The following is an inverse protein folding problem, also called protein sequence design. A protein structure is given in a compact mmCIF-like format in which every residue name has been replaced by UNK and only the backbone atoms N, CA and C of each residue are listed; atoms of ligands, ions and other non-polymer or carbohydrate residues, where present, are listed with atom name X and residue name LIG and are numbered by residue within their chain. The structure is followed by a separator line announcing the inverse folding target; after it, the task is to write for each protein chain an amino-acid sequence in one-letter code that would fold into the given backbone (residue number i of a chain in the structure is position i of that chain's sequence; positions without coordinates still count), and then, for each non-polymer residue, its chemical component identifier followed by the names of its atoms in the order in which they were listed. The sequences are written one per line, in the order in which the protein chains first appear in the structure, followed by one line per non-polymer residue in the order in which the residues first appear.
data_IF_701155984610
#
_entry.id   IF_701155984610
#
_cell.length_a   1.000
_cell.length_b   1.000
_cell.length_c   1.000
_cell.angle_alpha   90.00
_cell.angle_beta   90.00
_cell.angle_gamma   90.00
#
_symmetry.space_group_name_H-M   'P 1'
#
loop_
_entity.id
_entity.type
_entity.pdbx_description
1 polymer ?
#
# COMPACT_ATOMS: atom_id res chain seq x y z
N UNK A 1 53.39 -7.96 -45.89
CA UNK A 1 52.51 -8.80 -45.15
C UNK A 1 51.66 -8.85 -44.22
N UNK A 2 51.01 -7.83 -44.85
CA UNK A 2 49.25 -8.71 -45.22
C UNK A 2 48.81 -10.40 -44.56
N UNK A 3 47.34 -9.89 -43.78
CA UNK A 3 46.87 -10.67 -43.66
C UNK A 3 45.38 -10.13 -42.84
N UNK A 4 44.64 -9.99 -43.83
CA UNK A 4 43.47 -9.68 -43.63
C UNK A 4 42.47 -10.65 -43.44
N UNK A 5 41.77 -10.90 -42.27
CA UNK A 5 40.99 -12.22 -41.77
C UNK A 5 39.45 -11.73 -41.78
N UNK A 6 38.62 -12.00 -42.92
CA UNK A 6 37.55 -11.53 -43.36
C UNK A 6 36.52 -12.26 -42.44
N UNK A 7 35.53 -11.56 -41.52
CA UNK A 7 34.37 -12.76 -41.03
C UNK A 7 33.25 -12.68 -42.40
N UNK A 8 32.77 -13.68 -42.65
CA UNK A 8 31.80 -13.62 -43.33
C UNK A 8 30.17 -13.43 -42.97
N UNK A 9 29.24 -12.62 -43.59
CA UNK A 9 28.24 -11.87 -43.35
C UNK A 9 26.86 -14.08 -43.70
N UNK A 10 26.78 -14.05 -42.70
CA UNK A 10 25.20 -14.70 -42.92
C UNK A 10 24.14 -14.53 -43.42
N UNK A 11 23.77 -14.60 -44.21
CA UNK A 11 22.45 -14.49 -45.04
C UNK A 11 21.05 -15.00 -44.67
N UNK A 12 20.09 -13.76 -43.89
CA UNK A 12 18.53 -13.99 -43.82
C UNK A 12 17.60 -14.91 -44.87
N UNK A 13 17.56 -15.76 -44.60
CA UNK A 13 16.31 -16.28 -45.35
C UNK A 13 14.51 -15.38 -45.49
N UNK A 14 14.04 -15.14 -46.42
CA UNK A 14 12.86 -14.89 -46.42
C UNK A 14 11.62 -15.67 -46.57
N UNK A 15 11.19 -15.59 -45.56
CA UNK A 15 9.71 -15.87 -44.92
C UNK A 15 8.98 -15.28 -46.51
N UNK A 16 7.60 -16.34 -47.06
CA UNK A 16 6.77 -16.07 -47.59
C UNK A 16 5.82 -15.74 -47.56
N UNK A 17 4.97 -14.93 -47.84
CA UNK A 17 3.53 -14.28 -47.47
C UNK A 17 2.58 -15.52 -48.26
N UNK A 18 1.94 -15.98 -48.23
CA UNK A 18 0.55 -16.55 -48.99
C UNK A 18 -0.40 -15.44 -48.86
N UNK A 19 -1.09 -14.29 -50.12
CA UNK A 19 -2.18 -14.20 -50.38
C UNK A 19 -2.48 -14.57 -51.14
N UNK A 20 -4.14 -15.19 -51.10
CA UNK A 20 -4.97 -15.11 -51.89
C UNK A 20 -6.66 -15.39 -51.16
N UNK A 21 -7.24 -14.96 -51.15
CA UNK A 21 -8.37 -14.58 -52.04
C UNK A 21 -9.56 -15.45 -52.06
N UNK A 22 -10.56 -15.26 -51.35
CA UNK A 22 -12.15 -15.19 -52.50
C UNK A 22 -13.49 -16.26 -52.50
N UNK A 23 -14.52 -16.12 -52.17
CA UNK A 23 -15.99 -16.54 -52.63
C UNK A 23 -16.14 -17.71 -51.66
N UNK A 24 -17.53 -17.83 -50.86
CA UNK A 24 -18.73 -17.35 -51.75
C UNK A 24 -19.97 -17.37 -50.70
N UNK A 25 -20.92 -16.78 -51.01
CA UNK A 25 -22.07 -16.15 -50.69
C UNK A 25 -23.38 -16.69 -50.54
N UNK A 26 -24.10 -16.83 -49.09
CA UNK A 26 -25.32 -17.78 -49.03
C UNK A 26 -25.77 -16.68 -48.29
N UNK A 27 -26.90 -15.92 -48.62
CA UNK A 27 -28.28 -15.33 -48.60
C UNK A 27 -29.35 -16.88 -47.19
N UNK A 28 -29.80 -15.80 -46.38
CA UNK A 28 -30.75 -15.94 -46.04
C UNK A 28 -31.55 -15.28 -45.62
N UNK A 29 -33.17 -14.76 -46.17
CA UNK A 29 -33.89 -13.90 -45.57
C UNK A 29 -34.78 -14.51 -44.68
N UNK A 30 -35.11 -14.14 -43.29
CA UNK A 30 -36.66 -13.89 -42.72
C UNK A 30 -37.13 -12.75 -41.49
N UNK A 31 -38.00 -11.95 -42.29
CA UNK A 31 -39.23 -11.24 -41.34
C UNK A 31 -38.74 -10.60 -39.88
N UNK A 32 -39.32 -9.33 -39.91
CA UNK A 32 -40.22 -8.52 -40.10
C UNK A 32 -41.67 -9.10 -39.43
N UNK A 33 -41.27 -8.05 -38.07
CA UNK A 33 -43.11 -7.88 -37.64
C UNK A 33 -42.72 -6.59 -36.63
N UNK A 34 -42.52 -4.93 -37.20
CA UNK A 34 -44.40 -4.52 -37.35
C UNK A 34 -44.86 -4.64 -36.16
N UNK A 35 -44.30 -3.47 -35.35
CA UNK A 35 -45.80 -2.70 -34.28
C UNK A 35 -45.29 -1.72 -34.11
N UNK A 36 -46.26 -0.76 -35.05
CA UNK A 36 -46.15 0.67 -34.81
C UNK A 36 -47.00 1.11 -33.54
N UNK A 37 -46.48 2.00 -32.88
CA UNK A 37 -47.01 2.72 -31.76
C UNK A 37 -47.53 4.18 -31.93
N UNK A 38 -48.52 4.42 -32.12
CA UNK A 38 -49.23 5.88 -32.09
C UNK A 38 -48.82 7.26 -32.08
N UNK A 39 -48.41 7.91 -33.04
CA UNK A 39 -48.49 9.42 -32.53
C UNK A 39 -49.42 9.86 -31.78
N UNK A 40 -49.72 10.59 -30.81
CA UNK A 40 -51.09 11.20 -30.25
C UNK A 40 -50.17 12.83 -30.03
N UNK A 41 -50.37 13.41 -30.81
CA UNK A 41 -50.76 14.75 -30.76
C UNK A 41 -51.24 15.56 -29.84
N UNK A 42 -51.20 16.06 -28.91
CA UNK A 42 -51.83 17.08 -28.38
C UNK A 42 -51.35 18.41 -27.96
N UNK A 43 -51.98 19.79 -28.31
CA UNK A 43 -52.00 21.54 -28.58
C UNK A 43 -51.65 21.36 -26.90
N UNK A 44 -51.17 22.42 -26.45
CA UNK A 44 -51.84 23.79 -26.02
C UNK A 44 -52.64 23.44 -24.18
N UNK A 45 -51.27 23.60 -23.08
CA UNK A 45 -52.36 25.22 -22.36
C UNK A 45 -50.33 25.90 -22.35
N UNK A 46 -50.84 27.64 -21.72
CA UNK A 46 -49.86 28.38 -21.50
C UNK A 46 -50.26 28.90 -20.35
N UNK A 47 -49.51 28.66 -19.12
CA UNK A 47 -49.66 29.39 -17.87
C UNK A 47 -48.20 29.92 -17.12
N UNK A 48 -48.54 31.15 -17.55
CA UNK A 48 -47.33 32.12 -17.14
C UNK A 48 -47.50 32.02 -15.51
N UNK A 49 -46.86 31.87 -14.89
CA UNK A 49 -45.97 32.20 -13.26
C UNK A 49 -44.72 32.43 -13.04
N UNK A 50 -44.24 33.51 -13.31
CA UNK A 50 -43.84 34.53 -12.77
C UNK A 50 -43.44 34.22 -11.27
N UNK A 51 -42.47 33.83 -11.15
CA UNK A 51 -41.89 33.34 -9.59
C UNK A 51 -40.04 34.13 -9.66
N UNK A 52 -40.23 34.87 -9.11
CA UNK A 52 -38.84 35.90 -8.27
C UNK A 52 -37.82 35.18 -8.44
N UNK A 53 -37.15 36.32 -9.29
CA UNK A 53 -35.45 36.60 -8.86
C UNK A 53 -35.13 36.50 -7.40
N UNK A 54 -34.72 35.91 -6.65
CA UNK A 54 -34.13 35.66 -5.42
C UNK A 54 -32.59 36.12 -5.36
N UNK A 55 -32.44 37.38 -5.16
CA UNK A 55 -31.16 38.19 -4.71
C UNK A 55 -30.25 36.96 -3.57
N UNK A 56 -29.64 36.34 -4.02
CA UNK A 56 -28.50 35.48 -3.50
C UNK A 56 -27.87 36.28 -3.38
N UNK A 57 -27.89 37.50 -2.16
CA UNK A 57 -26.86 38.49 -1.67
C UNK A 57 -25.78 37.33 -0.91
N UNK A 58 -24.71 37.84 -1.07
CA UNK A 58 -23.38 37.43 -0.37
C UNK A 58 -23.54 37.81 0.84
N UNK A 59 -23.07 36.86 1.81
CA UNK A 59 -22.77 37.15 2.93
C UNK A 59 -23.22 35.53 4.02
N UNK A 60 -21.78 35.21 4.57
CA UNK A 60 -22.38 34.30 5.95
C UNK A 60 -21.92 32.48 5.19
N UNK A 61 -20.97 32.48 5.16
CA UNK A 61 -19.44 31.64 5.17
C UNK A 61 -18.51 32.06 6.22
N UNK A 62 -18.70 32.30 7.27
CA UNK A 62 -17.96 32.30 8.57
C UNK A 62 -17.54 31.16 8.69
N UNK A 63 -16.35 30.86 8.09
CA UNK A 63 -14.76 29.92 8.72
C UNK A 63 -14.45 30.43 10.17
N UNK A 64 -15.40 29.59 10.90
CA UNK A 64 -14.35 29.27 12.72
C UNK A 64 -13.18 28.91 12.37
N UNK A 65 -12.51 30.09 12.73
CA UNK A 65 -10.82 29.80 13.00
C UNK A 65 -10.60 29.08 14.24
N UNK A 66 -10.13 27.40 13.78
CA UNK A 66 -9.69 26.82 14.76
C UNK A 66 -8.20 27.28 15.42
N UNK A 67 -8.56 28.27 16.35
CA UNK A 67 -7.33 28.58 16.76
C UNK A 67 -6.72 28.14 17.83
N UNK A 68 -5.20 27.73 17.32
CA UNK A 68 -4.50 27.50 18.45
C UNK A 68 -3.88 27.97 19.48
N UNK A 69 -4.82 27.40 20.48
CA UNK A 69 -4.71 28.05 21.85
C UNK A 69 -3.64 27.39 23.22
N UNK A 70 -2.86 28.93 23.13
CA UNK A 70 -1.46 28.46 23.61
C UNK A 70 -1.57 27.92 25.37
N UNK A 71 -1.00 27.08 25.42
CA UNK A 71 -1.14 26.82 27.75
C UNK A 71 0.10 26.84 27.51
N UNK A 72 -0.01 28.09 28.50
CA UNK A 72 1.17 28.20 29.13
C UNK A 72 1.15 27.86 30.80
N UNK A 73 2.13 27.30 31.30
CA UNK A 73 2.54 26.62 32.26
C UNK A 73 1.67 27.33 33.73
N UNK A 74 1.64 26.83 34.88
CA UNK A 74 1.40 27.36 36.39
C UNK A 74 -0.11 26.77 36.47
N UNK A 75 -0.33 25.64 37.16
CA UNK A 75 -0.46 26.12 38.75
C UNK A 75 -0.58 24.98 39.55
N UNK A 76 -0.03 25.23 40.59
CA UNK A 76 0.19 24.13 41.80
C UNK A 76 -1.05 23.54 42.53
N UNK A 77 -0.77 23.20 43.36
CA UNK A 77 -2.21 22.70 44.86
C UNK A 77 -3.48 22.21 43.87
N UNK A 78 -4.24 21.42 43.75
CA UNK A 78 -4.51 21.12 45.60
C UNK A 78 -5.29 19.79 45.52
N UNK A 79 -5.30 19.11 46.84
CA UNK A 79 -6.45 18.02 46.78
C UNK A 79 -6.03 16.19 46.14
N UNK A 80 -5.81 15.53 46.57
CA UNK A 80 -6.26 14.15 47.16
C UNK A 80 -5.48 13.66 48.31
N UNK A 81 -6.20 13.28 49.54
CA UNK A 81 -5.43 12.64 50.28
C UNK A 81 -5.81 11.04 50.21
N UNK A 82 -4.87 9.95 49.85
CA UNK A 82 -5.48 8.55 49.66
C UNK A 82 -4.69 7.82 51.19
N UNK A 83 -4.80 8.19 52.38
CA UNK A 83 -4.62 7.41 53.39
C UNK A 83 -5.31 5.95 53.32
N UNK A 84 -4.98 4.62 52.89
CA UNK A 84 -5.51 3.30 53.58
C UNK A 84 -4.59 2.53 52.11
N UNK A 85 -3.76 2.40 52.24
CA UNK A 85 -3.18 0.75 51.71
C UNK A 85 -2.38 0.34 52.73
N UNK A 86 -1.72 0.18 53.85
CA UNK A 86 -1.01 -0.80 54.69
C UNK A 86 -2.07 -1.93 54.90
N UNK A 87 -0.60 -2.66 55.11
CA UNK A 87 -1.21 -3.84 55.31
C UNK A 87 -0.84 -5.22 54.42
N UNK A 88 -0.24 -5.91 53.71
CA UNK A 88 -0.29 -7.07 53.28
C UNK A 88 1.41 -7.70 53.05
N UNK A 89 2.27 -7.50 53.88
CA UNK A 89 3.45 -7.86 54.28
C UNK A 89 3.75 -8.66 55.30
N UNK A 90 3.09 -10.23 55.45
CA UNK A 90 3.69 -10.92 56.28
C UNK A 90 4.17 -12.52 55.38
N UNK A 91 5.38 -12.81 55.55
CA UNK A 91 5.76 -13.98 55.34
C UNK A 91 6.52 -14.80 53.85
N UNK A 92 7.64 -14.60 54.09
CA UNK A 92 8.42 -15.89 53.58
C UNK A 92 9.50 -15.60 53.55
N UNK A 93 10.33 -16.10 54.71
CA UNK A 93 11.65 -16.11 55.17
C UNK A 93 11.94 -17.97 54.38
N UNK A 94 12.78 -18.11 53.75
CA UNK A 94 13.44 -19.29 53.60
C UNK A 94 14.57 -19.17 52.69
N UNK A 95 16.05 -19.28 53.22
CA UNK A 95 16.91 -19.39 52.71
C UNK A 95 17.55 -20.34 51.10
N UNK A 96 18.02 -19.89 50.25
CA UNK A 96 19.01 -20.91 49.81
C UNK A 96 20.12 -19.88 49.47
N UNK A 97 21.69 -19.89 49.53
CA UNK A 97 23.17 -19.39 49.35
C UNK A 97 22.67 -19.54 48.01
N UNK A 98 23.53 -18.93 46.95
CA UNK A 98 24.15 -19.33 45.54
C UNK A 98 24.94 -18.67 45.61
N UNK A 99 26.19 -19.01 45.87
CA UNK A 99 27.94 -18.48 45.14
C UNK A 99 27.86 -18.83 44.14
N UNK A 100 27.95 -17.10 43.67
CA UNK A 100 28.37 -16.75 42.32
C UNK A 100 29.58 -15.84 42.06
N UNK A 101 30.75 -16.89 42.60
CA UNK A 101 31.54 -15.78 42.07
C UNK A 101 32.47 -16.57 40.62
N UNK A 102 32.18 -15.75 39.47
CA UNK A 102 32.43 -15.94 38.51
C UNK A 102 32.57 -14.82 37.21
N UNK A 103 33.84 -14.25 37.77
CA UNK A 103 35.10 -13.42 36.60
C UNK A 103 34.35 -13.09 35.72
N UNK A 104 34.59 -11.77 35.68
CA UNK A 104 34.13 -11.15 34.01
C UNK A 104 35.73 -12.06 32.94
N UNK A 105 34.68 -11.31 31.90
CA UNK A 105 35.12 -11.69 30.44
C UNK A 105 34.30 -10.95 29.30
N UNK A 106 35.12 -9.70 29.00
CA UNK A 106 34.70 -9.11 28.64
C UNK A 106 35.68 -9.34 26.84
N UNK A 107 34.26 -10.49 25.98
CA UNK A 107 34.65 -10.32 24.69
C UNK A 107 33.23 -10.49 23.94
N UNK A 108 32.95 -9.93 24.08
CA UNK A 108 31.37 -10.06 23.02
C UNK A 108 31.54 -9.54 21.82
N UNK A 109 32.23 -10.33 21.14
CA UNK A 109 32.86 -10.16 19.46
C UNK A 109 31.37 -10.49 18.65
N UNK A 110 30.68 -9.32 18.83
CA UNK A 110 29.44 -9.09 17.75
C UNK A 110 29.64 -10.33 16.27
N UNK A 111 28.41 -11.23 16.96
CA UNK A 111 27.55 -12.67 16.49
C UNK A 111 27.08 -12.10 15.08
N UNK A 112 27.55 -11.43 14.53
CA UNK A 112 26.59 -11.34 13.21
C UNK A 112 27.57 -12.44 12.43
N UNK A 113 26.90 -13.62 11.27
CA UNK A 113 28.11 -14.37 11.01
C UNK A 113 27.90 -13.42 9.37
N UNK A 114 29.56 -12.96 9.40
CA UNK A 114 30.41 -12.56 8.25
C UNK A 114 30.17 -13.72 7.91
N UNK A 115 29.46 -14.48 6.58
CA UNK A 115 29.76 -15.38 5.95
C UNK A 115 28.83 -15.21 4.54
N UNK A 116 28.71 -13.88 4.08
CA UNK A 116 28.33 -13.55 2.78
C UNK A 116 29.53 -14.26 2.22
N UNK A 117 29.82 -15.56 1.93
CA UNK A 117 30.58 -16.23 0.40
C UNK A 117 30.25 -15.35 -0.51
N UNK A 118 31.27 -14.95 -0.88
CA UNK A 118 30.62 -14.10 -2.51
C UNK A 118 30.72 -15.52 -3.37
N UNK A 119 29.85 -16.49 -3.04
CA UNK A 119 29.63 -17.03 -4.20
C UNK A 119 29.97 -16.56 -5.64
N UNK A 120 30.90 -16.84 -6.30
CA UNK A 120 30.95 -16.12 -7.60
C UNK A 120 30.21 -17.63 -8.46
N UNK A 121 28.91 -16.53 -8.64
CA UNK A 121 27.39 -17.06 -8.83
C UNK A 121 27.43 -16.57 -10.54
N UNK A 122 28.90 -17.60 -11.10
CA UNK A 122 28.77 -17.12 -12.69
C UNK A 122 27.19 -17.26 -13.15
N UNK A 123 27.20 -15.74 -13.69
CA UNK A 123 26.01 -14.82 -14.61
C UNK A 123 24.93 -16.65 -14.55
N UNK A 124 24.44 -16.40 -13.56
CA UNK A 124 23.40 -17.28 -13.50
C UNK A 124 22.22 -16.43 -14.49
N UNK A 125 21.96 -16.75 -15.63
CA UNK A 125 20.85 -16.42 -16.73
C UNK A 125 19.54 -16.63 -15.76
N UNK A 126 19.46 -14.90 -15.51
CA UNK A 126 17.57 -14.97 -15.07
C UNK A 126 17.07 -15.34 -16.73
N UNK A 127 17.07 -16.13 -16.95
CA UNK A 127 15.62 -16.52 -17.74
C UNK A 127 14.65 -16.55 -16.50
N UNK A 128 13.81 -15.42 -16.66
CA UNK A 128 12.38 -15.37 -16.34
C UNK A 128 11.91 -16.60 -15.54
N UNK A 129 11.94 -16.85 -14.53
CA UNK A 129 11.59 -18.13 -13.56
C UNK A 129 10.48 -18.01 -13.66
N UNK A 130 9.68 -18.77 -14.38
CA UNK A 130 7.97 -18.15 -14.09
C UNK A 130 7.48 -18.56 -12.67
N UNK A 131 7.71 -17.81 -11.86
CA UNK A 131 7.22 -17.44 -10.36
C UNK A 131 5.59 -17.48 -10.76
N UNK A 132 4.91 -18.37 -10.50
CA UNK A 132 3.67 -18.20 -10.42
C UNK A 132 3.01 -17.51 -9.36
N UNK A 133 2.58 -15.93 -9.45
CA UNK A 133 2.29 -15.05 -8.51
C UNK A 133 0.66 -15.61 -8.56
N UNK A 134 0.08 -15.38 -7.16
CA UNK A 134 0.45 -14.82 -5.75
C UNK A 134 1.12 -16.08 -5.59
N UNK A 135 2.73 -16.05 -5.04
CA UNK A 135 2.84 -17.23 -3.91
C UNK A 135 2.49 -17.62 -2.98
N UNK A 136 2.03 -18.69 -2.35
CA UNK A 136 1.44 -19.11 -0.90
C UNK A 136 1.89 -18.23 0.22
N UNK A 137 1.03 -18.28 1.51
CA UNK A 137 1.16 -17.73 2.65
C UNK A 137 0.31 -17.23 3.63
N UNK A 138 0.19 -16.58 4.49
CA UNK A 138 -1.13 -16.57 5.39
C UNK A 138 -1.83 -15.63 4.51
N UNK A 139 -3.15 -16.13 4.58
CA UNK A 139 -4.32 -15.69 3.95
C UNK A 139 -4.26 -15.64 2.06
N UNK A 140 -5.37 -16.18 1.66
CA UNK A 140 -5.61 -16.26 0.52
C UNK A 140 -5.52 -14.85 -0.49
N UNK A 141 -4.77 -14.97 -1.77
CA UNK A 141 -4.78 -13.75 -2.33
C UNK A 141 -5.39 -13.69 -3.27
N UNK A 142 -6.25 -12.55 -4.45
CA UNK A 142 -6.63 -13.01 -5.92
C UNK A 142 -6.67 -11.60 -6.06
N UNK A 143 -7.37 -11.36 -7.46
CA UNK A 143 -7.05 -9.69 -8.07
C UNK A 143 -5.73 -9.73 -8.97
N UNK A 144 -5.49 -8.53 -9.27
CA UNK A 144 -4.26 -8.27 -9.83
C UNK A 144 -3.23 -8.47 -9.09
N UNK A 145 -2.38 -9.28 -9.40
CA UNK A 145 -1.30 -9.96 -9.09
C UNK A 145 -0.17 -10.02 -10.12
N UNK A 146 1.29 -9.30 -10.35
CA UNK A 146 2.07 -9.54 -11.38
C UNK A 146 1.89 -8.58 -12.34
N UNK A 147 1.53 -7.33 -11.65
CA UNK A 147 0.80 -6.18 -12.87
C UNK A 147 1.66 -5.00 -12.94
N UNK A 148 3.10 -4.84 -11.92
CA UNK A 148 4.01 -3.45 -11.43
C UNK A 148 5.49 -3.96 -12.45
N UNK A 149 4.86 -4.11 -13.95
CA UNK A 149 5.97 -3.91 -14.93
C UNK A 149 6.60 -3.05 -15.25
N UNK A 150 5.72 -2.25 -16.29
CA UNK A 150 5.94 -1.08 -16.85
C UNK A 150 5.70 0.00 -15.70
N UNK A 151 5.36 0.09 -14.89
CA UNK A 151 4.29 0.59 -14.09
C UNK A 151 5.36 0.89 -13.41
N UNK A 152 6.62 0.44 -12.89
CA UNK A 152 7.89 0.64 -11.97
C UNK A 152 8.53 2.15 -13.03
N UNK A 153 8.54 2.13 -14.05
CA UNK A 153 9.38 3.08 -14.97
C UNK A 153 8.28 4.00 -15.69
N UNK A 154 7.28 3.81 -15.94
CA UNK A 154 6.55 4.86 -16.68
C UNK A 154 6.42 6.02 -15.37
N UNK A 155 6.29 7.23 -15.69
CA UNK A 155 5.84 8.62 -15.00
C UNK A 155 4.37 8.55 -14.80
N UNK A 156 3.58 7.89 -15.25
CA UNK A 156 2.18 7.55 -15.09
C UNK A 156 1.39 7.19 -13.48
N UNK A 157 0.42 7.92 -13.38
CA UNK A 157 -0.18 7.59 -11.80
C UNK A 157 -0.60 6.08 -12.45
N UNK A 158 -0.59 5.13 -11.44
CA UNK A 158 -2.01 3.64 -11.54
C UNK A 158 -2.58 3.68 -10.33
N UNK A 159 -3.51 2.84 -10.70
CA UNK A 159 -4.46 2.23 -9.71
C UNK A 159 -4.30 0.73 -9.77
N UNK A 160 -4.61 0.13 -8.87
CA UNK A 160 -4.53 -1.30 -8.92
C UNK A 160 -5.46 -1.94 -7.91
N UNK A 161 -6.45 -3.28 -7.93
CA UNK A 161 -7.05 -3.61 -7.06
C UNK A 161 -7.06 -5.31 -6.87
N UNK A 162 -6.65 -5.71 -5.64
CA UNK A 162 -6.66 -6.93 -5.16
C UNK A 162 -7.09 -7.27 -3.66
N UNK A 163 -7.55 -8.27 -3.42
CA UNK A 163 -8.11 -9.14 -1.78
C UNK A 163 -6.83 -10.15 -1.47
N UNK A 164 -7.18 -10.00 0.03
CA UNK A 164 -6.91 -11.28 0.95
C UNK A 164 -7.66 -11.48 1.78
N UNK A 165 -7.42 -12.65 2.02
CA UNK A 165 -8.76 -13.64 2.70
C UNK A 165 -8.56 -14.66 4.22
N UNK A 166 -8.45 -14.11 5.24
CA UNK A 166 -7.89 -14.32 5.92
C UNK A 166 -8.50 -15.84 6.39
N UNK A 167 -10.27 -15.87 5.87
CA UNK A 167 -11.06 -16.83 6.23
C UNK A 167 -11.17 -16.53 7.83
N UNK A 168 -11.11 -18.24 8.93
CA UNK A 168 -11.15 -17.48 9.83
C UNK A 168 -10.62 -17.74 11.15
N UNK A 169 -9.26 -17.36 10.01
CA UNK A 169 -7.80 -17.47 11.17
C UNK A 169 -7.67 -16.12 11.45
N UNK A 170 -7.65 -15.57 12.25
CA UNK A 170 -7.36 -13.61 12.52
C UNK A 170 -5.60 -14.38 13.19
N UNK A 171 -4.48 -13.57 12.06
CA UNK A 171 -2.87 -13.69 12.71
C UNK A 171 -2.88 -13.56 14.05
N UNK A 172 -3.09 -14.68 15.11
CA UNK A 172 -2.72 -14.68 16.48
C UNK A 172 -2.34 -15.97 17.10
N UNK A 173 -1.84 -16.56 16.15
CA UNK A 173 -1.00 -17.79 16.45
C UNK A 173 0.55 -17.18 16.52
N UNK A 174 1.04 -18.13 17.13
CA UNK A 174 2.75 -17.61 16.92
C UNK A 174 3.33 -18.29 15.52
N UNK A 175 2.59 -19.38 15.30
CA UNK A 175 2.91 -20.40 14.56
C UNK A 175 2.46 -19.59 12.91
N UNK A 176 1.19 -18.54 12.83
CA UNK A 176 1.57 -17.56 11.90
C UNK A 176 2.75 -17.35 11.49
N UNK A 177 3.61 -16.02 11.76
CA UNK A 177 4.43 -15.78 11.91
C UNK A 177 5.69 -16.60 10.98
N UNK A 178 5.01 -18.26 10.55
CA UNK A 178 6.00 -18.47 10.16
C UNK A 178 5.78 -18.87 8.46
N UNK A 179 4.77 -18.46 8.35
CA UNK A 179 3.68 -18.48 7.13
C UNK A 179 4.05 -17.07 6.28
N UNK A 180 4.75 -16.03 6.96
CA UNK A 180 4.80 -14.99 6.77
C UNK A 180 6.21 -15.21 5.37
N UNK A 181 6.87 -14.21 4.25
CA UNK A 181 7.88 -13.83 4.03
C UNK A 181 8.90 -13.48 4.96
N UNK A 182 10.77 -14.00 4.98
CA UNK A 182 11.32 -13.36 5.73
C UNK A 182 11.44 -11.71 5.56
N UNK A 183 10.82 -11.02 4.55
CA UNK A 183 10.32 -9.54 4.72
C UNK A 183 9.35 -9.18 5.41
N UNK A 184 7.93 -9.91 5.85
CA UNK A 184 6.94 -9.84 5.91
C UNK A 184 7.63 -10.21 7.91
N UNK A 185 8.17 -10.91 8.16
CA UNK A 185 8.95 -11.38 9.47
C UNK A 185 9.43 -10.53 10.20
N UNK A 186 10.25 -9.66 9.16
CA UNK A 186 11.17 -8.71 9.51
C UNK A 186 10.48 -7.88 10.03
N UNK A 187 9.85 -7.21 8.97
CA UNK A 187 8.67 -5.82 9.63
C UNK A 187 8.33 -6.33 10.49
N UNK A 188 7.40 -7.29 11.09
CA UNK A 188 6.42 -7.53 12.40
C UNK A 188 7.92 -7.57 13.51
N UNK A 189 8.72 -7.74 13.42
CA UNK A 189 9.84 -7.99 14.58
C UNK A 189 10.91 -7.03 14.68
N UNK A 190 11.17 -6.32 13.77
CA UNK A 190 11.99 -5.14 14.41
C UNK A 190 11.29 -3.68 14.42
N UNK A 191 12.18 -3.03 15.48
CA UNK A 191 11.52 -1.68 15.80
C UNK A 191 10.90 -0.85 15.07
N UNK A 192 9.75 -0.92 14.58
CA UNK A 192 9.03 0.08 13.33
C UNK A 192 8.81 1.46 14.76
N UNK A 193 8.36 2.15 13.79
CA UNK A 193 7.89 3.38 14.31
C UNK A 193 6.09 3.57 14.38
N UNK A 194 5.73 2.61 13.45
CA UNK A 194 4.05 2.10 12.99
C UNK A 194 3.28 1.90 14.44
N UNK A 195 3.80 1.18 15.55
CA UNK A 195 2.89 1.02 16.85
C UNK A 195 1.64 0.50 16.42
N UNK A 196 0.34 0.73 16.68
CA UNK A 196 -1.04 0.19 15.65
C UNK A 196 -1.33 -0.56 14.50
N UNK A 197 -0.47 -0.03 13.71
CA UNK A 197 -0.38 0.26 12.14
C UNK A 197 0.95 -1.47 11.76
N UNK A 198 1.73 -1.66 12.84
CA UNK A 198 2.68 -2.84 12.42
C UNK A 198 1.83 -4.12 11.16
N UNK A 199 0.78 -4.43 11.84
CA UNK A 199 -0.20 -5.60 10.96
C UNK A 199 -0.48 -5.18 9.56
N UNK A 200 -0.89 -3.90 9.33
CA UNK A 200 -0.82 -3.40 7.93
C UNK A 200 0.42 -2.84 7.19
N UNK A 201 1.09 -2.83 7.90
CA UNK A 201 2.70 -2.73 7.47
C UNK A 201 3.29 -4.08 6.74
N UNK A 202 2.99 -5.10 7.97
CA UNK A 202 3.41 -6.18 7.35
C UNK A 202 2.54 -6.67 6.47
N UNK A 203 1.26 -7.03 6.16
CA UNK A 203 0.54 -7.28 5.23
C UNK A 203 0.28 -6.51 4.22
N UNK A 204 0.83 -5.27 4.04
CA UNK A 204 0.81 -4.38 2.46
C UNK A 204 2.97 -5.04 1.87
N UNK A 205 3.34 -5.50 3.09
CA UNK A 205 4.56 -5.98 2.27
C UNK A 205 4.47 -7.44 2.39
N UNK A 206 3.74 -8.11 2.21
CA UNK A 206 3.56 -9.51 2.22
C UNK A 206 2.78 -9.57 0.55
N UNK A 207 1.63 -8.39 0.62
CA UNK A 207 0.77 -8.56 -0.81
C UNK A 207 2.01 -8.12 -2.26
N UNK A 208 2.86 -7.44 -1.77
CA UNK A 208 3.70 -6.96 -2.69
C UNK A 208 5.09 -7.69 -2.70
N UNK A 209 5.45 -8.52 -2.19
CA UNK A 209 6.48 -9.89 -1.54
C UNK A 209 5.65 -11.03 -2.72
N UNK A 210 4.64 -11.37 -2.50
CA UNK A 210 3.70 -12.27 -2.80
C UNK A 210 3.01 -12.15 -4.41
N UNK A 211 2.94 -10.79 -4.64
CA UNK A 211 2.51 -10.38 -6.03
C UNK A 211 3.28 -10.35 -6.80
N UNK A 212 4.33 -9.21 -6.45
CA UNK A 212 5.21 -8.76 -7.30
C UNK A 212 6.44 -8.93 -6.93
N UNK A 213 7.09 -9.92 -6.47
CA UNK A 213 8.51 -10.33 -6.09
C UNK A 213 8.92 -9.89 -5.19
N UNK A 214 8.65 -8.57 -4.08
CA UNK A 214 9.08 -7.24 -3.89
C UNK A 214 10.10 -8.04 -2.59
N UNK A 215 11.29 -7.18 -2.31
CA UNK A 215 12.27 -7.49 -1.32
C UNK A 215 12.38 -6.74 -0.30
N UNK A 216 12.38 -6.57 0.98
CA UNK A 216 12.30 -5.92 2.16
C UNK A 216 14.06 -5.27 1.89
N UNK A 217 13.80 -3.70 1.83
CA UNK A 217 15.44 -3.59 2.20
C UNK A 217 15.72 -3.13 3.36
N UNK A 218 15.03 -1.54 3.86
CA UNK A 218 14.92 -1.14 5.08
C UNK A 218 13.48 -0.74 5.35
N UNK A 219 12.87 -0.78 6.75
CA UNK A 219 11.64 -0.14 7.06
C UNK A 219 11.66 1.67 7.97
N UNK A 220 10.67 2.05 8.25
CA UNK A 220 10.15 3.19 8.64
C UNK A 220 11.89 3.68 8.95
N UNK A 221 12.04 3.39 10.11
CA UNK A 221 13.13 4.05 11.08
C UNK A 221 14.75 3.60 10.65
N UNK A 222 14.40 2.88 9.20
CA UNK A 222 16.22 2.45 8.49
C UNK A 222 16.24 3.18 7.55
N UNK A 223 15.19 3.86 6.73
CA UNK A 223 15.27 4.80 6.21
C UNK A 223 15.90 6.58 6.43
N UNK A 224 16.90 6.82 5.43
CA UNK A 224 17.42 8.05 5.99
C UNK A 224 17.11 9.55 5.56
N UNK A 225 16.49 10.05 6.56
CA UNK A 225 16.22 11.64 5.68
C UNK A 225 17.74 12.50 6.03
N UNK A 226 17.52 13.67 5.73
CA UNK A 226 18.35 14.82 6.69
C UNK A 226 18.06 14.82 8.02
N UNK A 227 18.65 15.18 9.11
CA UNK A 227 18.58 15.49 10.68
C UNK A 227 17.34 16.15 11.22
N UNK A 228 17.55 16.95 10.23
CA UNK A 228 16.28 18.41 10.96
C UNK A 228 15.22 18.41 10.20
N UNK A 229 15.18 17.22 9.60
CA UNK A 229 13.36 16.72 8.57
C UNK A 229 12.34 16.18 9.68
N UNK A 230 11.56 17.12 9.99
CA UNK A 230 10.20 17.24 10.43
C UNK A 230 8.73 16.91 9.68
N UNK A 231 9.26 16.18 8.51
CA UNK A 231 7.89 16.00 7.21
C UNK A 231 7.26 14.46 7.80
N UNK A 232 6.72 14.00 6.73
CA UNK A 232 6.27 12.39 6.70
C UNK A 232 7.40 11.54 6.07
N UNK A 233 7.55 10.47 6.99
CA UNK A 233 8.51 9.66 6.56
C UNK A 233 7.43 8.42 5.88
N UNK A 234 8.51 7.87 4.86
CA UNK A 234 8.28 6.26 4.12
C UNK A 234 8.07 4.98 5.23
N UNK A 235 6.90 4.58 4.92
CA UNK A 235 7.09 3.13 5.72
C UNK A 235 7.75 2.14 5.88
N UNK A 236 8.25 1.49 4.38
CA UNK A 236 9.41 0.48 3.90
C UNK A 236 10.01 0.95 2.55
N UNK A 237 10.90 0.76 2.60
CA UNK A 237 11.81 0.51 1.02
C UNK A 237 11.99 -0.92 0.58
N UNK A 238 11.68 -0.72 -0.26
CA UNK A 238 11.46 -2.63 -1.39
C UNK A 238 12.23 -2.33 -2.03
N UNK A 239 13.01 -3.77 -3.39
CA UNK A 239 13.02 -3.66 -3.97
C UNK A 239 12.07 -4.62 -4.70
N UNK A 240 12.15 -4.01 -6.20
CA UNK A 240 10.66 -4.81 -7.03
C UNK A 240 11.53 -4.78 -8.80
N UNK A 241 11.73 -5.67 -9.21
CA UNK A 241 13.09 -5.69 -10.36
C UNK A 241 14.21 -4.91 -10.45
N UNK A 242 14.91 -5.14 -9.52
CA UNK A 242 15.85 -4.78 -9.29
C UNK A 242 15.92 -3.12 -8.98
N UNK A 243 14.75 -2.72 -8.50
CA UNK A 243 14.71 -1.10 -8.18
C UNK A 243 14.43 -0.68 -6.88
N UNK A 244 14.87 0.55 -5.96
CA UNK A 244 14.11 1.08 -5.10
C UNK A 244 12.80 1.61 -4.89
N UNK A 245 12.00 1.09 -4.31
CA UNK A 245 10.28 1.73 -4.51
C UNK A 245 9.83 1.97 -2.86
N UNK A 246 10.12 3.30 -2.96
CA UNK A 246 9.22 3.64 -0.98
C UNK A 246 7.80 2.90 -1.09
N UNK A 247 7.30 2.73 0.23
CA UNK A 247 5.85 2.44 0.12
C UNK A 247 5.51 2.92 1.22
N UNK A 248 4.16 3.77 1.46
CA UNK A 248 3.48 4.24 2.33
C UNK A 248 2.13 3.29 2.45
N UNK A 249 2.07 3.24 3.32
CA UNK A 249 0.77 2.54 4.22
C UNK A 249 -0.25 3.39 4.86
N UNK A 250 -2.19 2.65 4.19
CA UNK A 250 -2.91 3.88 5.18
C UNK A 250 -3.65 2.50 4.84
N UNK A 251 -4.81 2.84 6.34
CA UNK A 251 -6.15 1.72 6.21
C UNK A 251 -7.04 2.50 5.64
N UNK A 252 -7.65 2.13 4.83
CA UNK A 252 -9.10 2.85 4.30
C UNK A 252 -10.35 2.52 5.68
N UNK A 253 -10.51 2.56 6.78
CA UNK A 253 -11.26 2.07 7.81
C UNK A 253 -12.14 3.86 8.32
N UNK A 254 -13.02 3.43 9.12
CA UNK A 254 -13.78 4.14 9.92
C UNK A 254 -14.65 3.77 11.23
N UNK A 255 -14.34 4.02 12.40
CA UNK A 255 -14.80 3.66 13.66
C UNK A 255 -16.62 4.13 13.70
N UNK A 256 -17.84 3.92 14.11
CA UNK A 256 -17.48 2.37 14.30
C UNK A 256 -17.44 1.24 12.83
N UNK A 257 -16.96 0.17 13.34
CA UNK A 257 -16.62 -0.78 11.52
C UNK A 257 -18.15 -0.51 10.60
N UNK A 258 -19.38 -0.59 11.09
CA UNK A 258 -20.45 -0.52 10.66
C UNK A 258 -20.96 1.02 9.61
N UNK A 259 -20.01 1.98 10.14
CA UNK A 259 -20.01 3.52 9.64
C UNK A 259 -19.72 3.22 7.97
N UNK A 260 -20.44 3.91 7.17
CA UNK A 260 -20.21 4.12 6.05
C UNK A 260 -18.83 4.59 5.51
N UNK A 261 -17.91 4.21 5.03
CA UNK A 261 -16.96 4.89 4.22
C UNK A 261 -17.08 5.86 2.88
N UNK A 262 -17.17 6.76 2.99
CA UNK A 262 -17.71 7.94 1.90
C UNK A 262 -16.81 8.04 0.94
N UNK A 263 -16.93 8.63 -0.42
CA UNK A 263 -16.15 9.06 -0.91
C UNK A 263 -15.21 10.36 -0.72
N UNK A 264 -16.28 10.85 -0.02
CA UNK A 264 -15.39 12.58 0.82
C UNK A 264 -14.59 11.87 1.45
N UNK A 265 -14.73 10.91 2.52
CA UNK A 265 -13.62 10.34 3.39
C UNK A 265 -12.54 10.08 2.72
N UNK A 266 -12.57 9.61 1.59
CA UNK A 266 -11.38 8.35 0.77
C UNK A 266 -10.40 9.68 0.38
N UNK A 267 -11.56 10.96 -0.34
CA UNK A 267 -10.62 11.82 -0.46
C UNK A 267 -10.43 12.91 0.54
N UNK A 268 -10.04 12.68 1.75
CA UNK A 268 -9.22 13.04 2.52
C UNK A 268 -7.94 12.37 2.83
N UNK A 269 -8.26 11.08 3.00
CA UNK A 269 -7.21 10.46 2.75
C UNK A 269 -6.71 9.87 2.21
N UNK A 270 -6.74 9.93 0.73
CA UNK A 270 -5.72 9.75 0.00
C UNK A 270 -5.29 11.19 -0.58
N UNK A 271 -5.86 12.52 -0.41
CA UNK A 271 -5.62 13.89 -0.68
C UNK A 271 -4.03 13.60 0.57
N UNK A 272 -4.54 13.50 1.43
CA UNK A 272 -3.34 13.77 2.53
C UNK A 272 -2.44 12.73 3.06
N UNK A 273 -2.09 11.53 2.25
CA UNK A 273 -1.38 10.52 1.80
C UNK A 273 -0.49 10.72 0.65
N UNK A 274 -1.04 11.37 -0.41
CA UNK A 274 -0.34 11.16 -1.74
C UNK A 274 0.71 12.74 -1.40
N UNK A 275 0.19 14.12 -0.53
CA UNK A 275 0.83 14.87 0.04
C UNK A 275 2.34 14.52 0.95
N UNK A 276 1.98 13.41 1.42
CA UNK A 276 2.90 13.23 2.40
C UNK A 276 4.08 11.95 1.44
N UNK A 277 3.71 11.49 0.59
CA UNK A 277 4.64 10.85 -0.80
C UNK A 277 5.03 11.82 -1.29
N UNK A 278 4.63 12.99 -1.64
CA UNK A 278 5.30 14.01 -2.49
C UNK A 278 6.55 14.61 -1.55
N UNK A 279 5.82 14.87 -0.21
CA UNK A 279 7.01 15.80 0.82
C UNK A 279 8.30 14.81 0.93
N UNK A 280 8.31 13.56 1.50
CA UNK A 280 9.00 11.80 1.99
C UNK A 280 9.35 11.67 0.63
N UNK A 281 9.41 11.96 -0.56
CA UNK A 281 10.01 11.52 -1.88
C UNK A 281 11.08 13.03 -1.99
N UNK A 282 10.68 13.94 -1.83
CA UNK A 282 11.80 15.15 -2.55
C UNK A 282 12.66 14.69 -1.03
N UNK A 283 12.43 14.69 0.34
CA UNK A 283 13.41 14.89 1.65
C UNK A 283 14.64 13.72 1.50
N UNK A 284 13.90 12.60 1.15
CA UNK A 284 15.06 11.07 1.50
C UNK A 284 16.00 11.36 0.90
N UNK A 285 17.23 10.96 1.78
CA UNK A 285 18.61 10.78 1.36
C UNK A 285 19.15 10.13 0.27
N UNK A 286 20.16 10.69 -0.30
CA UNK A 286 20.57 10.15 -1.79
C UNK A 286 20.68 8.30 -1.69
N UNK A 287 21.78 7.46 -0.63
CA UNK A 287 21.23 6.35 -0.72
C UNK A 287 20.24 5.61 0.06
N UNK A 288 19.14 6.50 0.21
CA UNK A 288 17.92 5.41 0.08
C UNK A 288 16.98 5.85 -1.21
N UNK A 289 17.19 6.58 -2.16
CA UNK A 289 16.12 6.83 -2.36
C UNK A 289 15.64 6.23 -3.63
N UNK A 290 14.08 6.48 -3.68
CA UNK A 290 13.35 5.61 -4.97
C UNK A 290 13.27 5.72 -6.15
N UNK A 291 12.87 5.02 -6.82
CA UNK A 291 12.58 5.57 -8.13
C UNK A 291 10.71 5.77 -8.52
N UNK A 292 10.48 5.50 -7.85
CA UNK A 292 8.86 5.51 -7.31
C UNK A 292 8.00 4.86 -6.15
N UNK A 293 7.09 5.13 -5.85
CA UNK A 293 6.31 5.23 -4.45
C UNK A 293 5.26 4.81 -4.92
N UNK A 294 5.08 3.96 -4.01
CA UNK A 294 3.39 2.89 -4.00
C UNK A 294 3.09 3.48 -2.97
N UNK A 295 1.64 3.81 -2.33
CA UNK A 295 0.75 4.01 -1.95
C UNK A 295 -0.46 2.68 -1.61
N UNK A 296 0.04 2.21 -0.40
CA UNK A 296 -0.78 0.39 -0.23
C UNK A 296 -1.79 1.27 0.60
N UNK A 297 -3.48 0.54 -0.03
CA UNK A 297 -4.04 1.09 0.99
C UNK A 297 -4.86 -0.64 1.42
N UNK A 298 -5.40 -0.69 2.57
CA UNK A 298 -6.06 -1.72 2.93
C UNK A 298 -7.06 -1.55 3.36
N UNK A 299 -8.10 -2.14 2.59
CA UNK A 299 -9.48 -1.56 2.84
C UNK A 299 -10.24 -2.28 3.84
N UNK A 300 -11.27 -2.32 4.60
CA UNK A 300 -12.17 -3.37 5.89
C UNK A 300 -13.11 -4.00 5.16
N UNK A 301 -13.39 -3.96 3.56
CA UNK A 301 -14.78 -4.28 2.60
C UNK A 301 -14.62 -3.58 1.75
N UNK A 302 -15.55 -3.83 0.32
CA UNK A 302 -16.01 -3.96 -0.50
C UNK A 302 -16.41 -2.13 -1.02
N UNK A 303 -17.38 -1.58 -0.16
CA UNK A 303 -17.48 -0.34 0.37
C UNK A 303 -16.07 1.03 0.04
N UNK A 304 -15.43 0.50 0.88
CA UNK A 304 -14.16 0.91 1.09
C UNK A 304 -13.58 0.97 0.23
N UNK A 305 -13.40 0.05 -1.06
CA UNK A 305 -12.39 0.29 -2.25
C UNK A 305 -13.10 0.85 -3.71
N UNK A 306 -14.48 0.88 -3.42
CA UNK A 306 -15.25 1.78 -4.30
C UNK A 306 -15.74 2.99 -4.30
N UNK A 307 -15.01 3.45 -2.46
CA UNK A 307 -15.32 4.78 -2.01
C UNK A 307 -13.78 5.23 -2.77
N UNK A 308 -12.70 4.38 -2.32
CA UNK A 308 -11.24 4.80 -2.67
C UNK A 308 -10.84 5.15 -4.33
N UNK A 309 -11.68 4.11 -5.07
CA UNK A 309 -11.76 4.19 -6.70
C UNK A 309 -11.98 5.09 -7.63
N UNK A 310 -13.70 5.49 -6.64
CA UNK A 310 -14.19 7.09 -7.00
C UNK A 310 -13.39 8.49 -6.55
N UNK A 311 -13.03 8.28 -5.79
CA UNK A 311 -12.37 9.41 -4.76
C UNK A 311 -11.21 9.93 -5.86
N UNK A 312 -10.20 8.52 -6.32
CA UNK A 312 -8.63 8.33 -6.85
C UNK A 312 -9.13 8.68 -8.47
N UNK A 313 -10.60 8.42 -9.27
CA UNK A 313 -10.60 8.90 -10.39
C UNK A 313 -10.73 10.79 -10.71
N UNK A 314 -11.89 11.06 -9.31
CA UNK A 314 -11.88 12.99 -9.18
C UNK A 314 -10.26 13.67 -8.73
N UNK A 315 -9.36 12.85 -8.01
CA UNK A 315 -7.92 13.65 -7.84
C UNK A 315 -7.57 14.32 -8.88
N UNK A 316 -6.76 15.58 -8.58
CA UNK A 316 -5.87 16.51 -9.35
C UNK A 316 -4.74 15.47 -9.85
N UNK A 317 -4.48 15.34 -11.61
CA UNK A 317 -3.01 14.67 -11.64
C UNK A 317 -2.10 15.05 -11.39
N UNK A 318 -1.71 16.13 -10.68
CA UNK A 318 -0.40 16.95 -10.48
C UNK A 318 -0.52 16.53 -8.58
N UNK A 319 -1.36 15.90 -8.39
CA UNK A 319 -1.42 15.18 -6.59
C UNK A 319 -1.08 13.79 -7.01
N UNK A 320 -1.74 12.83 -7.78
CA UNK A 320 -1.53 11.93 -8.14
C UNK A 320 -0.21 11.65 -8.93
N UNK A 321 0.88 12.37 -9.28
CA UNK A 321 1.92 12.50 -9.97
C UNK A 321 2.73 11.41 -10.62
N UNK A 322 3.47 11.15 -9.90
CA UNK A 322 4.11 9.74 -10.51
C UNK A 322 4.02 8.26 -9.09
N UNK A 323 2.90 8.09 -8.84
CA UNK A 323 2.87 7.66 -7.51
C UNK A 323 1.74 6.47 -8.33
N UNK A 324 1.88 5.02 -7.29
CA UNK A 324 1.13 4.12 -7.35
C UNK A 324 0.33 3.86 -6.66
N UNK A 325 -1.04 3.41 -6.75
CA UNK A 325 -2.03 3.35 -5.35
C UNK A 325 -2.45 1.61 -5.82
N UNK A 326 -2.01 1.00 -4.57
CA UNK A 326 -2.71 -0.02 -4.92
C UNK A 326 -3.47 -0.18 -3.59
N UNK A 327 -4.78 -0.78 -3.82
CA UNK A 327 -5.84 -1.20 -3.00
C UNK A 327 -6.20 -2.99 -2.29
N UNK A 328 -5.91 -2.55 -1.46
CA UNK A 328 -6.06 -4.24 -1.11
C UNK A 328 -7.65 -4.70 0.22
N UNK A 329 -8.27 -4.94 -0.52
CA UNK A 329 -9.62 -5.35 0.37
C UNK A 329 -9.36 -6.88 1.17
N UNK A 330 -9.45 -6.09 2.28
CA UNK A 330 -9.23 -7.46 3.30
C UNK A 330 -10.77 -8.57 3.71
N UNK A 331 -10.58 -9.44 3.59
CA UNK A 331 -11.62 -10.54 3.95
C UNK A 331 -11.24 -11.32 4.82
N UNK A 332 -12.70 -11.79 5.76
CA UNK A 332 -12.65 -13.08 6.92
C UNK A 332 -12.59 -12.07 8.08
N UNK A 333 -11.60 -13.27 8.68
CA UNK A 333 -11.29 -12.31 10.59
C UNK A 333 -9.96 -11.40 10.26
N UNK A 334 -9.75 -10.33 9.73
CA UNK A 334 -9.10 -9.48 9.66
C UNK A 334 -8.94 -8.40 10.44
N UNK A 335 -9.89 -8.04 11.60
CA UNK A 335 -9.74 -7.33 12.57
C UNK A 335 -8.35 -6.53 12.83
N UNK A 336 -7.31 -7.45 13.13
CA UNK A 336 -6.08 -7.27 13.43
C UNK A 336 -5.80 -6.58 12.66
N UNK A 337 -5.77 -6.08 11.58
CA UNK A 337 -5.66 -5.37 11.21
C UNK A 337 -5.76 -3.53 11.12
N UNK A 338 -6.75 -3.77 11.99
CA UNK A 338 -7.20 -1.72 12.21
C UNK A 338 -7.21 -1.83 13.76
#
# INVERSE_FOLDING_TARGET
MLALSACTEEAADPIESPDSTQADAAADETQSTDATIDSVDSTADQVSEDVGTEDLSAADLALADIERSPDTQDDANDLASSEDLADLSEGLDAAAAFDTTQTEDPDTTSFWPEVYVRHDLGAVDWTESDVAYPTMGFGAITGECGVLDTELIDTGAYLFVNQIDFGDDPFDDPQDASLLTPGGYTVLTTDNAGGSSIYSEVFAFEMLARCEGAQLLKTETQIEYPDEYEGSITDILVRIDGRRIGVSVVRAYIYPPTAEYTVERATEVLTKKLENILESSAAVEPEDRWVKQILHVIAYGPGHVESIQTAWDSLDPELRADTIVIVTESLGDDEFLY
#
